data_IF_053963472627
#
_entry.id   IF_053963472627
#
_cell.length_a   1.000
_cell.length_b   1.000
_cell.length_c   1.000
_cell.angle_alpha   90.00
_cell.angle_beta   90.00
_cell.angle_gamma   90.00
#
_symmetry.space_group_name_H-M   'P 1'
#
loop_
_entity.id
_entity.type
_entity.pdbx_description
1 polymer ?
#
# COMPACT_ATOMS: atom_id res chain seq x y z
N UNK A 1 -49.18 -55.76 20.48
CA UNK A 1 -49.75 -55.14 21.76
C UNK A 1 -48.55 -54.11 21.32
N UNK A 2 -48.93 -52.99 21.51
CA UNK A 2 -47.98 -51.79 22.02
C UNK A 2 -46.81 -51.98 22.05
N UNK A 3 -45.84 -51.74 20.92
CA UNK A 3 -44.51 -51.03 21.32
C UNK A 3 -44.59 -49.10 21.53
N UNK A 4 -43.72 -49.04 22.76
CA UNK A 4 -43.22 -48.11 23.03
C UNK A 4 -42.61 -47.51 22.15
N UNK A 5 -42.49 -46.14 21.85
CA UNK A 5 -41.77 -45.24 20.95
C UNK A 5 -41.07 -44.30 21.78
N UNK A 6 -39.75 -44.55 21.74
CA UNK A 6 -39.04 -43.36 22.30
C UNK A 6 -38.23 -42.37 21.44
N UNK A 7 -38.18 -41.24 20.88
CA UNK A 7 -38.20 -40.37 20.18
C UNK A 7 -36.10 -40.16 20.76
N UNK A 8 -35.74 -40.51 19.72
CA UNK A 8 -34.28 -40.38 20.20
C UNK A 8 -33.83 -38.96 19.15
N UNK A 9 -34.19 -37.77 19.67
CA UNK A 9 -33.95 -36.38 19.29
C UNK A 9 -32.05 -36.40 19.16
N UNK A 10 -31.69 -36.55 17.28
CA UNK A 10 -30.37 -36.54 17.04
C UNK A 10 -30.20 -35.01 16.59
N UNK A 11 -29.62 -34.62 17.80
CA UNK A 11 -28.87 -33.08 17.85
C UNK A 11 -27.72 -32.89 16.35
N UNK A 12 -28.80 -32.25 15.14
CA UNK A 12 -27.93 -31.63 14.23
C UNK A 12 -26.67 -30.45 14.91
N UNK A 13 -26.21 -31.27 15.16
CA UNK A 13 -24.44 -30.10 15.19
C UNK A 13 -24.18 -29.47 13.61
N UNK A 14 -24.79 -28.43 13.57
CA UNK A 14 -24.25 -27.92 12.25
C UNK A 14 -22.62 -27.67 13.06
N UNK A 15 -21.38 -27.76 11.30
CA UNK A 15 -20.37 -27.45 11.93
C UNK A 15 -20.51 -25.90 11.56
N UNK A 16 -20.42 -24.74 12.35
CA UNK A 16 -20.10 -23.80 11.93
C UNK A 16 -18.88 -23.41 11.19
N UNK A 17 -18.66 -23.73 9.93
CA UNK A 17 -17.34 -23.54 8.85
C UNK A 17 -17.62 -21.61 9.16
N UNK A 18 -16.94 -21.52 10.13
CA UNK A 18 -16.21 -19.89 10.11
C UNK A 18 -15.33 -20.67 8.61
N UNK A 19 -15.83 -19.41 7.86
CA UNK A 19 -14.97 -18.55 6.58
C UNK A 19 -13.87 -17.77 7.61
N UNK A 20 -12.60 -18.11 7.88
CA UNK A 20 -11.53 -16.77 8.42
C UNK A 20 -10.47 -17.53 8.33
N UNK A 21 -9.83 -17.47 7.09
CA UNK A 21 -8.44 -17.31 6.50
C UNK A 21 -7.53 -18.44 7.51
N UNK A 22 -7.46 -19.42 7.05
CA UNK A 22 -6.18 -20.10 7.09
C UNK A 22 -5.26 -18.98 6.49
N UNK A 23 -3.62 -18.56 7.70
CA UNK A 23 -3.43 -17.56 7.30
C UNK A 23 -2.09 -18.68 6.46
N UNK A 24 -2.56 -18.87 5.26
CA UNK A 24 -1.15 -18.86 4.57
C UNK A 24 0.04 -17.78 4.94
N UNK A 25 0.70 -18.60 5.82
CA UNK A 25 2.32 -18.30 6.19
C UNK A 25 2.97 -17.69 4.41
N UNK A 26 2.43 -16.95 4.39
CA UNK A 26 3.79 -16.22 3.13
C UNK A 26 4.93 -16.28 3.74
N UNK A 27 5.44 -17.43 3.11
CA UNK A 27 6.81 -17.55 3.26
C UNK A 27 7.48 -16.14 2.43
N UNK A 28 7.83 -15.46 3.31
CA UNK A 28 9.11 -14.36 2.75
C UNK A 28 10.29 -14.76 2.59
N UNK A 29 10.45 -14.73 0.87
CA UNK A 29 12.31 -15.01 0.67
C UNK A 29 13.21 -14.49 1.66
N UNK A 30 14.19 -15.10 1.99
CA UNK A 30 15.22 -14.51 3.30
C UNK A 30 15.92 -12.98 2.40
N UNK A 31 15.72 -11.84 2.89
CA UNK A 31 16.79 -10.71 2.70
C UNK A 31 18.58 -11.49 2.25
N UNK A 32 18.65 -10.75 1.62
CA UNK A 32 20.54 -10.76 1.55
C UNK A 32 21.41 -10.28 2.45
N UNK A 33 21.11 -9.67 3.26
CA UNK A 33 21.63 -9.02 4.29
C UNK A 33 23.04 -8.16 3.71
N UNK A 34 22.81 -7.64 2.84
CA UNK A 34 24.53 -6.96 2.31
C UNK A 34 25.24 -5.43 3.10
N UNK A 35 26.01 -5.65 3.94
CA UNK A 35 26.28 -4.91 4.82
C UNK A 35 27.43 -4.15 4.02
N UNK A 36 28.03 -4.45 2.51
CA UNK A 36 28.95 -3.82 2.20
C UNK A 36 28.67 -2.85 1.06
N UNK A 37 28.83 -1.67 0.93
CA UNK A 37 28.81 -0.63 -0.37
C UNK A 37 28.34 -1.25 -1.56
N UNK A 38 27.47 -1.30 -2.31
CA UNK A 38 27.07 -1.88 -3.64
C UNK A 38 27.83 -1.27 -4.37
N UNK A 39 28.58 -2.47 -5.29
CA UNK A 39 29.24 -2.46 -6.56
C UNK A 39 28.76 -0.93 -7.41
N UNK A 40 29.68 -0.78 -8.36
CA UNK A 40 29.01 0.34 -9.03
C UNK A 40 27.87 -0.58 -10.02
N UNK A 41 28.22 -1.52 -10.42
CA UNK A 41 27.31 -2.59 -11.34
C UNK A 41 25.80 -2.76 -11.01
N UNK A 42 25.72 -3.10 -9.01
CA UNK A 42 24.81 -3.21 -8.37
C UNK A 42 23.63 -2.00 -8.12
N UNK A 43 24.66 -0.63 -8.24
CA UNK A 43 24.03 0.78 -7.95
C UNK A 43 23.11 0.91 -9.38
N UNK A 44 23.80 0.63 -10.34
CA UNK A 44 23.03 1.05 -11.52
C UNK A 44 21.57 0.47 -11.47
N UNK A 45 21.85 -1.41 -11.28
CA UNK A 45 20.70 -1.95 -11.37
C UNK A 45 19.55 -1.58 -9.95
N UNK A 46 20.19 -1.28 -9.32
CA UNK A 46 19.04 -0.19 -8.07
C UNK A 46 18.58 0.68 -8.53
N UNK A 47 18.76 1.70 -9.09
CA UNK A 47 18.52 2.83 -9.36
C UNK A 47 17.44 2.73 -10.94
N UNK A 48 17.91 1.81 -11.53
CA UNK A 48 17.08 1.28 -12.64
C UNK A 48 15.60 0.39 -12.16
N UNK A 49 15.93 -0.50 -10.79
CA UNK A 49 14.71 -1.06 -10.11
C UNK A 49 14.10 0.30 -9.84
N UNK A 50 14.18 1.03 -9.18
CA UNK A 50 13.69 2.20 -8.70
C UNK A 50 12.95 3.15 -9.37
N UNK A 51 13.20 3.00 -10.52
CA UNK A 51 12.64 3.57 -11.66
C UNK A 51 11.82 2.82 -12.53
N UNK A 52 11.44 1.88 -12.52
CA UNK A 52 10.72 0.47 -12.81
C UNK A 52 9.61 0.67 -11.96
N UNK A 53 9.74 0.17 -10.87
CA UNK A 53 8.77 0.24 -9.94
C UNK A 53 8.04 2.35 -9.28
N UNK A 54 8.44 2.99 -10.21
CA UNK A 54 8.10 4.35 -9.91
C UNK A 54 8.26 5.14 -9.02
N UNK A 55 9.10 4.18 -7.86
CA UNK A 55 9.90 4.85 -6.44
C UNK A 55 10.73 6.25 -6.94
N UNK A 56 11.53 6.41 -8.09
CA UNK A 56 12.40 7.24 -8.19
C UNK A 56 11.34 8.40 -8.58
N UNK A 57 10.71 8.14 -9.25
CA UNK A 57 9.69 9.69 -9.99
C UNK A 57 8.76 10.21 -8.03
N UNK A 58 8.49 9.44 -7.36
CA UNK A 58 7.93 9.81 -6.01
C UNK A 58 8.95 10.37 -5.44
N UNK A 59 9.88 10.06 -5.17
CA UNK A 59 11.28 10.56 -4.82
C UNK A 59 11.76 12.04 -5.62
N UNK A 60 11.60 12.02 -6.70
CA UNK A 60 11.78 12.97 -7.41
C UNK A 60 10.76 14.33 -7.67
N UNK A 61 9.26 13.94 -7.50
CA UNK A 61 8.58 15.05 -7.15
C UNK A 61 7.93 15.24 -6.06
N UNK A 62 8.41 14.38 -5.36
CA UNK A 62 7.93 14.59 -3.56
C UNK A 62 6.35 14.37 -3.33
N UNK A 63 5.81 12.89 -4.31
CA UNK A 63 4.61 13.01 -4.42
C UNK A 63 3.74 12.22 -2.83
N UNK A 64 4.63 11.64 -2.51
CA UNK A 64 4.15 10.60 -1.52
C UNK A 64 4.48 11.78 -0.32
N UNK A 65 4.34 13.05 -0.17
CA UNK A 65 4.43 13.84 0.79
C UNK A 65 2.69 14.78 0.59
N UNK A 66 2.18 14.32 -0.42
CA UNK A 66 0.92 14.98 -0.76
C UNK A 66 -0.24 14.76 0.37
N UNK A 67 -0.22 13.02 1.39
CA UNK A 67 -0.99 12.73 2.23
C UNK A 67 -0.81 14.27 3.07
N UNK A 68 -0.11 14.89 3.37
CA UNK A 68 0.46 15.54 4.47
C UNK A 68 -0.07 16.95 3.85
N UNK A 69 -0.46 17.41 2.67
CA UNK A 69 -1.15 18.59 2.43
C UNK A 69 -2.66 18.22 1.91
N UNK A 70 -2.68 17.56 2.10
CA UNK A 70 -4.30 16.82 2.29
C UNK A 70 -5.32 17.28 3.21
N UNK A 71 -6.63 18.19 2.71
CA UNK A 71 -7.51 18.46 4.04
C UNK A 71 -7.66 17.54 4.92
N UNK A 72 -7.66 17.99 6.70
CA UNK A 72 -7.25 16.84 7.40
C UNK A 72 -6.18 16.22 7.93
N UNK A 73 -4.77 16.62 6.91
CA UNK A 73 -3.83 16.10 7.49
C UNK A 73 -3.15 17.60 8.33
N UNK A 74 -1.87 16.69 8.63
CA UNK A 74 -1.16 17.43 9.87
C UNK A 74 -0.92 18.85 9.66
N UNK A 75 -0.96 19.39 8.59
CA UNK A 75 -0.52 20.81 7.79
C UNK A 75 -1.45 21.40 8.07
N UNK A 76 -2.94 21.11 8.19
CA UNK A 76 -3.79 22.18 8.37
C UNK A 76 -4.17 21.61 9.70
N UNK A 77 -4.63 23.88 10.14
CA UNK A 77 -4.34 23.76 12.10
C UNK A 77 -6.27 23.75 12.11
N UNK A 78 -7.31 23.16 11.08
CA UNK A 78 -8.14 23.25 11.77
C UNK A 78 -8.70 22.00 11.94
N UNK A 79 -9.03 21.45 13.65
CA UNK A 79 -9.69 20.19 13.65
C UNK A 79 -11.10 20.02 12.50
N UNK A 80 -11.03 18.45 13.01
CA UNK A 80 -12.27 17.92 11.39
C UNK A 80 -13.21 18.49 12.14
N UNK A 81 -14.31 19.32 11.38
CA UNK A 81 -15.83 19.63 11.35
C UNK A 81 -15.74 21.47 11.88
N UNK A 82 -14.26 21.70 11.49
CA UNK A 82 -14.37 23.41 11.52
C UNK A 82 -14.12 23.82 10.22
N UNK A 83 -14.79 25.23 10.40
CA UNK A 83 -15.41 25.75 8.23
C UNK A 83 -14.13 26.20 8.37
N UNK A 84 -13.64 26.16 7.27
CA UNK A 84 -11.88 26.08 6.73
C UNK A 84 -12.55 28.26 5.85
N UNK A 85 -11.63 28.63 6.37
CA UNK A 85 -11.62 29.74 5.55
C UNK A 85 -10.96 30.62 4.52
N UNK A 86 -9.76 29.32 3.85
CA UNK A 86 -9.49 29.26 2.88
C UNK A 86 -9.99 28.46 1.36
N UNK A 87 -9.29 27.96 0.39
CA UNK A 87 -9.82 27.81 -0.30
C UNK A 87 -8.96 26.10 -0.46
N UNK A 88 -9.75 24.97 -0.73
CA UNK A 88 -9.15 24.26 -0.78
C UNK A 88 -7.73 23.39 -1.38
N UNK A 89 -8.23 24.22 -2.94
CA UNK A 89 -6.98 23.72 -3.80
C UNK A 89 -5.77 24.90 -3.33
N UNK A 90 -5.99 26.25 -3.20
CA UNK A 90 -4.81 26.77 -2.76
C UNK A 90 -4.27 26.39 -1.81
N UNK A 91 -5.21 26.12 -0.39
CA UNK A 91 -4.51 25.59 0.65
C UNK A 91 -3.61 24.24 0.45
N UNK A 92 -3.56 23.61 -0.06
CA UNK A 92 -3.18 22.56 -0.60
C UNK A 92 -2.11 22.89 -1.05
N UNK A 93 -1.85 23.39 -2.48
CA UNK A 93 -0.80 23.98 -3.04
C UNK A 93 0.28 24.34 -2.24
N UNK A 94 -0.33 25.31 -1.47
CA UNK A 94 0.67 26.26 -0.33
C UNK A 94 1.12 25.39 0.80
N UNK A 95 0.84 24.27 0.92
CA UNK A 95 1.26 23.33 1.97
C UNK A 95 2.03 22.38 1.43
N UNK A 96 1.59 22.31 0.16
CA UNK A 96 2.44 20.67 -0.37
C UNK A 96 3.74 21.70 -0.81
N UNK A 97 3.89 22.85 -1.67
CA UNK A 97 4.96 23.55 -2.01
C UNK A 97 5.71 23.89 -0.67
N UNK A 98 5.47 24.34 0.42
CA UNK A 98 6.06 24.43 1.50
C UNK A 98 6.52 23.15 2.32
N UNK A 99 6.06 21.71 2.07
CA UNK A 99 6.20 20.67 1.95
C UNK A 99 7.68 20.04 0.95
N UNK A 100 7.54 20.33 -0.34
CA UNK A 100 8.83 20.09 -1.17
C UNK A 100 10.04 20.75 -0.99
N UNK A 101 9.58 22.22 -0.58
CA UNK A 101 10.83 22.90 -0.11
C UNK A 101 11.16 22.46 1.25
N UNK A 102 11.08 21.99 2.30
CA UNK A 102 11.41 20.88 3.28
C UNK A 102 12.05 19.67 2.66
N UNK A 103 11.78 19.09 2.10
CA UNK A 103 11.87 17.70 1.73
C UNK A 103 13.25 18.07 0.15
N UNK A 104 13.53 18.87 -0.16
CA UNK A 104 14.89 18.88 -1.16
C UNK A 104 15.97 19.03 -0.58
N UNK A 105 16.02 19.58 0.81
CA UNK A 105 17.03 19.76 1.69
C UNK A 105 17.89 18.39 2.37
N UNK A 106 16.63 17.12 1.71
CA UNK A 106 16.57 16.24 2.79
C UNK A 106 16.76 14.69 1.23
N UNK A 107 16.38 15.35 0.35
CA UNK A 107 16.12 14.31 -0.64
C UNK A 107 17.55 13.26 -0.92
N UNK A 108 18.70 13.61 -0.97
CA UNK A 108 19.65 13.02 -0.92
C UNK A 108 19.87 11.97 0.08
N UNK A 109 19.50 12.46 1.48
CA UNK A 109 19.32 11.29 2.50
C UNK A 109 18.39 10.32 2.22
N UNK A 110 16.96 10.83 1.52
CA UNK A 110 15.64 9.92 1.00
C UNK A 110 16.26 8.53 0.25
N UNK A 111 17.46 9.39 -1.02
CA UNK A 111 17.83 8.56 -1.76
C UNK A 111 18.51 7.58 -1.49
N UNK A 112 19.62 7.91 -0.59
CA UNK A 112 20.57 7.16 -0.34
C UNK A 112 19.77 5.89 1.01
N UNK A 113 18.71 6.00 1.85
CA UNK A 113 18.45 5.17 2.72
C UNK A 113 17.53 4.32 1.78
N UNK A 114 17.33 4.60 0.32
CA UNK A 114 16.72 3.63 -0.10
C UNK A 114 17.09 2.48 -0.80
N UNK A 115 18.25 3.36 -1.72
CA UNK A 115 19.56 2.83 -2.21
C UNK A 115 20.48 1.73 -1.14
N UNK A 116 20.36 1.80 -0.29
CA UNK A 116 21.16 1.54 0.89
C UNK A 116 20.04 -0.28 1.18
N UNK A 117 19.06 0.30 1.64
CA UNK A 117 17.98 -0.63 1.77
C UNK A 117 17.60 -1.67 0.40
N UNK A 118 18.10 -1.17 -0.55
CA UNK A 118 17.68 -2.26 -1.47
C UNK A 118 19.26 -2.89 -1.71
N UNK A 119 20.27 -2.41 -1.66
CA UNK A 119 21.66 -3.31 -1.38
C UNK A 119 21.71 -3.99 -0.54
N UNK A 120 20.66 -3.67 0.94
CA UNK A 120 20.83 -4.90 1.45
C UNK A 120 19.80 -6.19 1.44
N UNK A 121 18.70 -5.81 0.65
CA UNK A 121 18.00 -6.63 0.54
C UNK A 121 18.14 -7.93 -0.64
N UNK A 122 18.81 -7.01 -1.45
CA UNK A 122 19.23 -7.69 -2.56
C UNK A 122 20.31 -8.36 -3.33
N UNK A 123 20.50 -9.82 -3.78
CA UNK A 123 21.35 -9.51 -4.20
C UNK A 123 21.71 -9.06 -5.67
N UNK A 124 22.81 -8.76 -6.47
CA UNK A 124 23.46 -8.43 -7.74
C UNK A 124 22.44 -8.94 -8.85
N UNK A 125 22.25 -10.32 -8.83
CA UNK A 125 22.10 -11.44 -9.88
C UNK A 125 20.14 -11.53 -9.30
N UNK A 126 20.01 -11.57 -8.27
CA UNK A 126 18.30 -11.30 -8.29
C UNK A 126 18.34 -9.66 -8.62
N UNK A 127 18.66 -8.66 -8.59
CA UNK A 127 18.38 -7.11 -8.97
C UNK A 127 18.42 -7.45 -10.71
N UNK A 128 19.65 -7.88 -11.12
CA UNK A 128 19.59 -7.91 -12.29
C UNK A 128 18.28 -8.85 -13.08
N UNK A 129 17.86 -9.96 -12.95
CA UNK A 129 16.67 -10.60 -12.90
C UNK A 129 15.71 -10.11 -12.96
N UNK A 130 15.17 -8.95 -11.48
CA UNK A 130 14.00 -8.50 -11.90
C UNK A 130 13.97 -7.40 -12.57
N UNK A 131 15.29 -6.31 -12.30
CA UNK A 131 15.17 -5.24 -13.62
C UNK A 131 14.56 -5.66 -14.96
N UNK A 132 15.58 -7.13 -15.75
CA UNK A 132 15.27 -7.48 -17.02
C UNK A 132 13.59 -8.06 -16.82
N UNK A 133 13.26 -8.69 -16.05
CA UNK A 133 11.81 -8.76 -16.17
C UNK A 133 11.01 -7.66 -16.08
N UNK A 134 11.18 -6.67 -15.15
CA UNK A 134 10.28 -5.06 -15.27
C UNK A 134 10.54 -4.29 -16.31
N UNK A 135 11.64 -4.50 -16.43
CA UNK A 135 11.61 -3.63 -18.10
C UNK A 135 11.34 -4.16 -19.61
N UNK A 136 11.11 -5.91 -19.24
CA UNK A 136 10.51 -6.38 -20.31
C UNK A 136 9.03 -6.29 -20.53
N UNK A 137 8.46 -6.04 -21.79
CA UNK A 137 6.62 -6.05 -22.23
C UNK A 137 5.81 -6.71 -21.08
N UNK A 138 6.29 -7.45 -20.68
CA UNK A 138 5.24 -8.70 -19.68
C UNK A 138 5.24 -7.99 -18.29
N UNK A 139 6.36 -7.59 -17.84
CA UNK A 139 6.78 -6.89 -16.23
C UNK A 139 6.13 -5.48 -16.77
N UNK A 140 6.38 -4.65 -17.77
CA UNK A 140 5.50 -3.33 -17.85
C UNK A 140 4.06 -3.45 -17.65
N UNK A 141 3.86 -4.68 -18.58
CA UNK A 141 2.17 -4.82 -18.59
C UNK A 141 1.55 -4.91 -16.43
N UNK A 142 2.73 -6.05 -16.00
CA UNK A 142 2.00 -6.54 -15.08
C UNK A 142 1.98 -5.34 -14.41
N UNK A 143 3.22 -4.50 -14.21
CA UNK A 143 3.13 -3.06 -13.52
C UNK A 143 1.84 -2.09 -13.67
N UNK A 144 1.72 -1.97 -14.80
CA UNK A 144 0.24 -1.54 -15.27
C UNK A 144 -0.63 -1.93 -14.77
N UNK A 145 -0.82 -3.42 -14.88
CA UNK A 145 -2.01 -4.40 -14.67
C UNK A 145 -2.08 -3.61 -12.97
N UNK A 146 -1.16 -3.84 -11.91
CA UNK A 146 -1.30 -3.75 -10.63
C UNK A 146 -1.16 -2.53 -10.24
N UNK A 147 -1.54 -1.31 -10.58
CA UNK A 147 -1.82 0.30 -10.37
C UNK A 147 -2.99 0.26 -11.22
N UNK A 148 -3.58 -0.33 -12.28
CA UNK A 148 -4.58 -0.40 -12.29
C UNK A 148 -5.81 -0.83 -11.66
N UNK A 149 -5.09 -2.14 -10.76
CA UNK A 149 -6.12 -2.53 -9.81
C UNK A 149 -6.01 -1.86 -9.01
N UNK A 150 -5.11 -1.57 -8.50
CA UNK A 150 -5.07 -0.77 -7.01
C UNK A 150 -6.18 0.35 -6.91
N UNK A 151 -6.10 0.89 -8.64
CA UNK A 151 -7.01 2.16 -8.66
C UNK A 151 -8.36 1.77 -8.85
N UNK A 152 -8.72 0.69 -9.54
CA UNK A 152 -10.06 0.16 -9.58
C UNK A 152 -10.96 0.03 -8.06
N UNK A 153 -9.69 -0.77 -7.33
CA UNK A 153 -10.13 -1.07 -5.81
C UNK A 153 -10.97 -0.20 -5.24
N UNK A 154 -9.98 1.11 -5.68
CA UNK A 154 -10.36 2.65 -4.37
C UNK A 154 -11.34 3.17 -5.29
N UNK A 155 -11.79 2.88 -6.55
CA UNK A 155 -13.12 3.63 -7.20
C UNK A 155 -14.05 3.22 -7.27
N UNK A 156 -14.13 2.09 -7.46
CA UNK A 156 -15.18 0.86 -8.23
C UNK A 156 -16.04 0.44 -6.78
N UNK A 157 -15.34 0.42 -5.47
CA UNK A 157 -15.86 -0.43 -4.62
C UNK A 157 -16.59 0.77 -3.35
N UNK A 158 -16.16 1.97 -3.81
CA UNK A 158 -16.47 2.99 -2.70
C UNK A 158 -17.91 3.07 -2.44
N UNK A 159 -18.67 2.74 -3.86
CA UNK A 159 -20.49 3.05 -3.45
C UNK A 159 -20.77 1.39 -2.49
N UNK A 160 -20.05 0.27 -2.72
CA UNK A 160 -19.93 -0.58 -2.08
C UNK A 160 -19.99 -0.36 -0.88
N UNK A 161 -18.98 0.30 -0.26
CA UNK A 161 -17.85 0.35 0.79
C UNK A 161 -18.81 1.75 1.75
N UNK A 162 -19.62 2.45 1.10
CA UNK A 162 -20.67 3.29 1.35
C UNK A 162 -21.71 2.29 1.85
N UNK A 163 -22.18 1.52 1.36
CA UNK A 163 -23.52 0.55 1.66
C UNK A 163 -23.26 -0.13 2.85
N UNK A 164 -22.32 -0.29 3.05
CA UNK A 164 -21.89 -1.37 3.79
C UNK A 164 -21.32 -0.83 5.20
N UNK A 165 -21.09 0.58 5.35
CA UNK A 165 -20.76 1.51 6.17
C UNK A 165 -22.09 1.93 6.95
N UNK A 166 -22.93 2.20 6.06
CA UNK A 166 -24.21 2.65 6.15
C UNK A 166 -25.64 1.54 6.52
N UNK A 167 -24.98 0.59 6.29
CA UNK A 167 -26.01 -1.11 7.37
C UNK A 167 -25.02 -1.43 8.69
N UNK A 168 -23.28 -1.19 8.56
CA UNK A 168 -23.04 -0.88 10.11
C UNK A 168 -23.59 -0.59 10.70
N UNK A 169 -23.78 1.01 10.81
CA UNK A 169 -24.13 2.21 11.23
C UNK A 169 -25.69 1.72 11.89
N UNK A 170 -26.67 1.48 10.65
CA UNK A 170 -27.90 1.07 11.09
C UNK A 170 -27.78 0.28 12.26
N UNK A 171 -26.76 -0.88 12.22
CA UNK A 171 -27.13 -1.89 13.35
C UNK A 171 -26.63 -1.27 14.71
N UNK A 172 -25.32 -0.59 14.61
CA UNK A 172 -25.21 0.14 16.15
C UNK A 172 -26.13 1.18 16.97
N UNK A 173 -27.25 1.54 16.05
CA UNK A 173 -28.19 2.38 16.25
C UNK A 173 -29.34 1.89 16.88
N UNK A 174 -29.25 0.69 17.26
CA UNK A 174 -30.29 0.10 18.00
C UNK A 174 -30.08 -0.71 19.37
#
# INVERSE_FOLDING_TARGET
MKTFLLALIAVITVPTNAFGAEHMRSQTAPSAQIEEAPSASKLQLIKRFMRAIGLQDQLDTGSFLERYAMPGGPLWGAPSGETLTESLSSGFEIRFKALKAAYEKRRAVYQQAYEDHLNWEFTEIELQEIVTFLEAPVGQHYLDGRWRMEAYTNTNTEDMEAEIVKEANDSLAK
#
